data_IF_100668900748
#
_entry.id   IF_100668900748
#
_cell.length_a   1.000
_cell.length_b   1.000
_cell.length_c   1.000
_cell.angle_alpha   90.00
_cell.angle_beta   90.00
_cell.angle_gamma   90.00
#
_symmetry.space_group_name_H-M   'P 1'
#
loop_
_entity.id
_entity.type
_entity.pdbx_description
1 polymer ?
#
# COMPACT_ATOMS: atom_id res chain seq x y z
N UNK A 1 -6.46 -3.84 -16.01
CA UNK A 1 -6.28 -3.12 -14.59
C UNK A 1 -5.32 -2.40 -15.95
N UNK A 2 -4.18 -2.50 -16.38
CA UNK A 2 -3.03 -1.98 -16.69
C UNK A 2 -2.01 -0.53 -15.72
N UNK A 3 -2.63 -0.77 -14.97
CA UNK A 3 -1.38 -0.23 -13.74
C UNK A 3 -0.94 -1.12 -12.76
N UNK A 4 0.35 -1.39 -11.86
CA UNK A 4 0.50 -2.02 -11.02
C UNK A 4 0.32 -1.39 -9.64
N UNK A 5 0.55 -2.35 -8.42
CA UNK A 5 1.01 -1.73 -7.57
C UNK A 5 2.20 -1.48 -6.91
N UNK A 6 2.43 -0.05 -6.16
CA UNK A 6 3.47 0.75 -6.57
C UNK A 6 4.09 0.82 -5.19
N UNK A 7 3.45 0.07 -4.04
CA UNK A 7 4.24 -0.12 -2.96
C UNK A 7 3.26 -0.87 -2.12
N UNK A 8 4.05 -2.26 -1.45
CA UNK A 8 3.28 -2.99 -0.28
C UNK A 8 3.03 -2.29 1.01
N UNK A 9 2.23 -1.43 1.62
CA UNK A 9 2.57 -1.17 2.95
C UNK A 9 2.01 -2.68 4.21
N UNK A 10 3.31 -2.84 4.90
CA UNK A 10 3.09 -3.64 5.82
C UNK A 10 2.31 -3.45 6.85
N UNK A 11 1.37 -4.25 7.65
CA UNK A 11 0.78 -4.05 8.73
C UNK A 11 1.82 -3.98 9.91
N UNK A 12 1.38 -2.63 10.91
CA UNK A 12 2.86 -2.04 12.19
C UNK A 12 1.52 -1.98 13.24
N UNK A 13 2.17 -2.65 14.16
CA UNK A 13 1.52 -2.01 15.52
C UNK A 13 1.67 -0.40 15.86
N UNK A 14 2.57 -0.19 15.31
CA UNK A 14 3.60 1.30 15.19
C UNK A 14 2.72 2.54 14.49
N UNK A 15 2.00 2.19 13.75
CA UNK A 15 0.90 2.85 12.70
C UNK A 15 0.06 3.07 14.70
N UNK A 16 -0.71 2.47 14.82
CA UNK A 16 -1.77 2.75 15.87
C UNK A 16 -1.28 3.31 17.12
N UNK A 17 0.30 3.32 17.47
CA UNK A 17 0.91 3.81 18.83
C UNK A 17 1.21 5.36 18.51
N UNK A 18 1.36 5.57 17.14
CA UNK A 18 1.76 6.78 16.12
C UNK A 18 0.48 8.00 15.94
N UNK A 19 -0.76 7.28 15.89
CA UNK A 19 -1.87 7.08 15.34
C UNK A 19 -2.64 7.75 16.74
N UNK A 20 -2.31 7.40 18.15
CA UNK A 20 -3.02 7.59 19.38
C UNK A 20 -2.02 9.11 19.93
N UNK A 21 -0.89 9.17 19.41
CA UNK A 21 -0.24 10.25 19.81
C UNK A 21 -0.88 11.54 19.00
N UNK A 22 -1.37 11.32 17.53
CA UNK A 22 -2.29 12.08 16.94
C UNK A 22 -0.80 12.77 16.28
N UNK A 23 0.27 11.84 15.66
CA UNK A 23 1.67 11.94 15.12
C UNK A 23 1.53 10.79 14.02
N UNK A 24 1.89 11.12 12.96
CA UNK A 24 2.42 9.97 11.52
C UNK A 24 3.65 9.44 12.45
N UNK A 25 3.81 8.10 11.82
CA UNK A 25 4.96 7.32 12.42
C UNK A 25 5.97 7.56 11.90
N UNK A 26 6.27 8.49 10.96
CA UNK A 26 7.75 9.47 10.47
C UNK A 26 8.12 10.91 11.73
N UNK A 27 7.32 11.04 12.06
CA UNK A 27 7.08 12.55 13.31
C UNK A 27 7.52 11.42 14.70
N UNK A 28 6.68 10.26 14.72
CA UNK A 28 6.67 9.69 16.02
C UNK A 28 8.14 8.75 16.11
N UNK A 29 8.38 7.99 15.72
CA UNK A 29 9.39 7.29 15.38
C UNK A 29 10.38 7.13 14.09
N UNK A 30 10.82 8.23 13.71
CA UNK A 30 11.94 8.47 12.33
C UNK A 30 12.62 7.21 12.13
N UNK A 31 12.76 6.55 13.04
CA UNK A 31 13.66 5.12 12.72
C UNK A 31 13.40 3.82 12.65
N UNK A 32 12.04 3.70 12.75
CA UNK A 32 10.97 2.69 12.73
C UNK A 32 11.15 2.04 11.26
N UNK A 33 10.62 0.90 11.59
CA UNK A 33 10.83 0.09 9.56
C UNK A 33 9.40 0.62 9.03
N UNK A 34 8.63 0.97 9.79
CA UNK A 34 7.38 1.73 8.95
C UNK A 34 7.62 2.60 8.62
N UNK A 35 8.46 3.69 9.36
CA UNK A 35 8.75 5.64 9.03
C UNK A 35 9.59 5.43 7.35
N UNK A 36 10.50 4.18 7.42
CA UNK A 36 11.06 4.01 6.13
C UNK A 36 10.51 3.49 4.76
N UNK A 37 9.44 2.21 5.04
CA UNK A 37 8.45 1.64 4.29
C UNK A 37 7.00 3.29 3.36
N UNK A 38 7.50 4.03 4.63
CA UNK A 38 6.56 5.10 4.21
C UNK A 38 7.52 6.14 3.12
N UNK A 39 8.67 6.60 3.39
CA UNK A 39 10.10 6.77 2.73
C UNK A 39 9.74 6.60 1.23
N UNK A 40 10.21 5.32 1.39
CA UNK A 40 10.17 4.36 -0.17
C UNK A 40 9.22 4.68 -0.93
N UNK A 41 7.88 4.42 -0.53
CA UNK A 41 6.56 4.33 -0.66
C UNK A 41 6.57 5.80 -2.01
N UNK A 42 7.19 7.21 -0.71
CA UNK A 42 6.82 8.04 -1.09
C UNK A 42 7.84 8.55 -2.52
N UNK A 43 9.60 7.87 -2.78
CA UNK A 43 10.19 8.00 -3.17
C UNK A 43 9.83 7.69 -4.85
N UNK A 44 8.86 6.20 -4.46
CA UNK A 44 8.12 5.30 -5.73
C UNK A 44 7.18 6.14 -6.15
N UNK A 45 6.11 7.05 -5.64
CA UNK A 45 5.60 7.68 -6.19
C UNK A 45 6.04 8.76 -6.89
N UNK A 46 7.19 9.51 -6.47
CA UNK A 46 7.43 10.78 -7.07
C UNK A 46 8.49 10.31 -8.01
N UNK A 47 8.77 9.13 -7.94
CA UNK A 47 9.85 8.91 -9.62
C UNK A 47 8.92 7.85 -10.30
N UNK A 48 7.13 7.53 -10.30
CA UNK A 48 6.55 6.99 -11.02
C UNK A 48 6.24 7.80 -12.29
N UNK A 49 6.45 7.12 -13.58
CA UNK A 49 6.82 7.34 -15.04
C UNK A 49 5.27 6.66 -15.62
N UNK A 50 4.89 5.74 -14.86
CA UNK A 50 4.03 4.56 -15.48
C UNK A 50 2.43 5.16 -15.03
N UNK A 51 1.94 6.32 -15.86
CA UNK A 51 0.56 6.65 -16.00
C UNK A 51 0.09 6.47 -17.56
N UNK A 52 -1.01 5.45 -16.66
CA UNK A 52 -2.35 4.48 -17.50
C UNK A 52 -3.42 5.38 -17.25
N UNK A 53 -4.70 5.06 -18.77
CA UNK A 53 -6.02 4.71 -18.34
C UNK A 53 -6.23 3.47 -18.12
N UNK A 54 -6.96 2.94 -16.82
CA UNK A 54 -7.09 2.41 -16.06
C UNK A 54 -8.19 0.75 -17.22
N UNK A 55 -8.33 0.21 -17.36
CA UNK A 55 -9.36 -0.62 -18.35
C UNK A 55 -9.70 -1.78 -16.67
N UNK A 56 -10.94 -1.28 -16.31
CA UNK A 56 -11.78 -1.35 -15.74
C UNK A 56 -12.47 -3.24 -15.75
N UNK A 57 -11.89 -3.95 -14.12
CA UNK A 57 -12.21 -5.28 -14.95
C UNK A 57 -13.91 -5.40 -14.50
N UNK A 58 -14.46 -6.92 -15.39
CA UNK A 58 -15.72 -7.02 -15.23
C UNK A 58 -16.26 -7.99 -13.90
N UNK A 59 -17.10 -8.27 -13.62
CA UNK A 59 -17.73 -8.57 -11.98
C UNK A 59 -16.91 -10.20 -12.09
N UNK A 60 -16.96 -10.70 -13.24
CA UNK A 60 -16.84 -12.34 -13.19
C UNK A 60 -15.33 -12.44 -13.33
N UNK A 61 -14.42 -11.24 -14.20
CA UNK A 61 -12.97 -11.05 -13.39
C UNK A 61 -12.68 -10.96 -12.13
N UNK A 62 -13.31 -10.35 -11.63
CA UNK A 62 -13.37 -9.66 -9.99
C UNK A 62 -13.49 -11.16 -9.05
N UNK A 63 -14.22 -11.89 -9.43
CA UNK A 63 -14.68 -13.00 -8.73
C UNK A 63 -13.38 -14.25 -8.88
N UNK A 64 -13.16 -14.39 -9.88
CA UNK A 64 -12.28 -15.46 -10.15
C UNK A 64 -11.23 -15.20 -9.88
N UNK A 65 -10.73 -13.77 -9.30
CA UNK A 65 -9.61 -13.33 -8.93
C UNK A 65 -9.90 -13.43 -7.12
N UNK A 66 -10.86 -13.36 -6.66
CA UNK A 66 -10.87 -13.38 -5.27
C UNK A 66 -11.10 -14.89 -4.86
N UNK A 67 -11.43 -16.00 -6.70
CA UNK A 67 -11.37 -17.49 -5.72
C UNK A 67 -10.03 -18.00 -5.81
N UNK A 68 -9.25 -16.92 -6.81
CA UNK A 68 -7.79 -17.49 -7.31
C UNK A 68 -6.27 -17.26 -5.97
N UNK A 69 -6.98 -16.23 -5.23
CA UNK A 69 -6.11 -15.13 -4.22
C UNK A 69 -6.94 -15.49 -3.21
N UNK A 70 -7.95 -15.17 -3.17
CA UNK A 70 -8.81 -14.86 -1.68
C UNK A 70 -8.30 -16.12 -1.15
N UNK A 71 -7.66 -15.09 0.32
CA UNK A 71 -7.17 -16.51 1.14
C UNK A 71 -8.81 -17.39 1.52
N UNK A 72 -8.75 -18.95 0.63
CA UNK A 72 -9.12 -19.79 1.29
C UNK A 72 -8.87 -20.16 2.48
N UNK A 73 -9.70 -19.99 3.62
CA UNK A 73 -9.27 -20.23 4.75
C UNK A 73 -8.36 -21.96 5.08
#
# INVERSE_FOLDING_TARGET
IGTHMIHFVPRDNMVQKAEFNKKTVTEYEPTHNQANEYSELARKIIENQNFVIPKPLTMDQLEQMVVKYGLSD
#
